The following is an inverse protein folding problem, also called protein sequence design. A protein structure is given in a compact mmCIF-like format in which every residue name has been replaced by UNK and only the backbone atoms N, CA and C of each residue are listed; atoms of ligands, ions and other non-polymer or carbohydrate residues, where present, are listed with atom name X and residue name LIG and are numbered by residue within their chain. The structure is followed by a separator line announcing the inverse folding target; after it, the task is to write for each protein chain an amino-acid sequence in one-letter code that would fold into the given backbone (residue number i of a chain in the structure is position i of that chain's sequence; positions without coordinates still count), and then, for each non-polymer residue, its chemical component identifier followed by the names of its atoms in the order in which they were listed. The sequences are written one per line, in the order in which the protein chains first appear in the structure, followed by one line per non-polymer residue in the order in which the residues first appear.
data_IF_316987413080
#
_entry.id   IF_316987413080
#
_cell.length_a   1.000
_cell.length_b   1.000
_cell.length_c   1.000
_cell.angle_alpha   90.00
_cell.angle_beta   90.00
_cell.angle_gamma   90.00
#
_symmetry.space_group_name_H-M   'P 1'
#
loop_
_entity.id
_entity.type
_entity.pdbx_description
1 polymer ?
#
# COMPACT_ATOMS: atom_id res chain seq x y z
N UNK A 1 10.25 -16.66 -7.21
CA UNK A 1 11.69 -17.21 -6.61
C UNK A 1 12.08 -16.92 -5.68
N UNK A 2 12.08 -17.25 -4.01
CA UNK A 2 13.49 -16.49 -3.10
C UNK A 2 14.81 -16.56 -3.51
N UNK A 3 15.49 -15.17 -3.53
CA UNK A 3 16.91 -15.64 -3.36
C UNK A 3 17.64 -14.89 -2.19
N UNK A 4 18.43 -15.38 -1.76
CA UNK A 4 19.57 -14.60 -0.46
C UNK A 4 20.29 -13.62 -1.07
N UNK A 5 20.59 -12.36 -0.56
CA UNK A 5 21.37 -11.68 -1.16
C UNK A 5 22.91 -11.88 -0.86
N UNK A 6 23.50 -12.90 -0.20
CA UNK A 6 24.57 -13.66 -0.49
C UNK A 6 24.89 -14.66 -0.88
N UNK A 7 23.88 -15.49 -1.91
CA UNK A 7 24.18 -16.61 -2.56
C UNK A 7 24.61 -16.19 -3.80
N UNK A 8 25.97 -17.18 -4.66
CA UNK A 8 26.54 -16.85 -6.17
C UNK A 8 25.64 -16.03 -6.87
N UNK A 9 26.80 -15.47 -7.41
CA UNK A 9 26.01 -14.30 -8.38
C UNK A 9 25.69 -15.12 -9.55
N UNK A 10 26.23 -16.29 -9.98
CA UNK A 10 25.77 -17.40 -11.10
C UNK A 10 24.56 -17.92 -10.47
N UNK A 11 24.19 -18.19 -9.48
CA UNK A 11 22.71 -18.82 -9.10
C UNK A 11 21.95 -17.82 -9.10
N UNK A 12 21.98 -16.76 -8.61
CA UNK A 12 20.82 -15.94 -9.17
C UNK A 12 20.87 -15.20 -10.09
N UNK A 13 21.88 -15.01 -10.80
CA UNK A 13 21.37 -14.92 -12.64
C UNK A 13 20.70 -15.91 -13.41
N UNK A 14 21.01 -16.94 -12.90
CA UNK A 14 20.75 -18.64 -13.36
C UNK A 14 19.21 -18.51 -12.67
N UNK A 15 18.89 -18.69 -11.57
CA UNK A 15 17.55 -17.78 -11.10
C UNK A 15 16.52 -16.82 -11.54
N UNK A 16 16.95 -15.78 -12.19
CA UNK A 16 16.42 -15.16 -12.71
C UNK A 16 16.02 -15.12 -14.44
N UNK A 17 16.93 -15.84 -15.02
CA UNK A 17 16.51 -16.36 -16.38
C UNK A 17 14.94 -17.42 -16.17
N UNK A 18 14.73 -18.10 -15.25
CA UNK A 18 14.09 -19.43 -14.88
C UNK A 18 12.66 -18.62 -14.26
N UNK A 19 12.86 -17.68 -13.13
CA UNK A 19 11.54 -17.61 -12.70
C UNK A 19 11.56 -16.10 -13.15
N UNK A 20 9.99 -15.94 -13.02
CA UNK A 20 9.17 -14.86 -13.43
C UNK A 20 9.40 -13.74 -12.87
N UNK A 21 9.48 -14.10 -11.13
CA UNK A 21 9.51 -12.97 -10.42
C UNK A 21 10.59 -13.46 -9.23
N UNK A 22 11.50 -12.88 -8.59
CA UNK A 22 12.61 -13.03 -7.61
C UNK A 22 12.20 -12.15 -6.90
N UNK A 23 12.46 -12.77 -5.42
CA UNK A 23 12.27 -11.96 -4.01
C UNK A 23 13.42 -12.01 -3.00
N UNK A 24 13.49 -11.20 -2.68
CA UNK A 24 14.62 -10.97 -1.36
C UNK A 24 13.85 -10.34 -0.04
N UNK A 25 14.08 -10.75 0.62
CA UNK A 25 13.16 -10.78 2.29
C UNK A 25 14.24 -9.61 2.95
N UNK A 26 13.45 -8.49 2.95
CA UNK A 26 13.94 -7.41 4.11
C UNK A 26 13.63 -7.59 5.44
N UNK A 27 12.35 -8.38 5.71
CA UNK A 27 12.26 -8.61 7.36
C UNK A 27 11.70 -7.47 8.15
N UNK A 28 12.86 -6.70 8.24
CA UNK A 28 12.46 -5.60 8.93
C UNK A 28 12.93 -4.01 8.56
N UNK A 29 12.29 -3.16 8.79
CA UNK A 29 12.39 -1.43 7.77
C UNK A 29 13.47 -0.68 8.52
N UNK A 30 14.06 -1.26 9.42
CA UNK A 30 15.41 -0.72 10.45
C UNK A 30 16.78 -1.90 10.55
N UNK A 31 17.33 -1.24 10.19
CA UNK A 31 19.15 -2.22 10.85
C UNK A 31 19.20 -2.38 12.12
N UNK A 32 18.75 -1.40 13.42
CA UNK A 32 18.70 -1.75 14.64
C UNK A 32 17.45 -2.74 14.98
N UNK A 33 16.41 -3.24 14.07
CA UNK A 33 15.35 -4.04 14.13
C UNK A 33 16.51 -5.29 13.64
N UNK A 34 17.06 -5.73 12.33
CA UNK A 34 17.30 -6.90 11.90
C UNK A 34 18.75 -7.13 13.06
N UNK A 35 19.49 -6.46 13.54
CA UNK A 35 20.23 -6.68 14.61
C UNK A 35 19.90 -7.22 15.35
N UNK A 36 18.66 -7.06 15.96
CA UNK A 36 17.96 -7.72 17.24
C UNK A 36 17.09 -8.95 16.98
N UNK A 37 16.91 -9.47 15.80
CA UNK A 37 16.00 -10.22 15.41
C UNK A 37 16.42 -10.83 14.23
N UNK A 38 17.02 -10.31 13.41
CA UNK A 38 17.88 -11.53 11.84
C UNK A 38 19.22 -10.82 12.03
N UNK A 39 20.00 -10.65 12.67
CA UNK A 39 21.44 -10.34 12.81
C UNK A 39 22.35 -10.63 11.74
N UNK A 40 21.68 -11.81 10.80
CA UNK A 40 22.84 -12.19 9.76
C UNK A 40 22.30 -11.74 8.61
N UNK A 41 21.09 -10.56 8.65
CA UNK A 41 20.99 -10.19 7.42
C UNK A 41 21.31 -8.24 8.15
N UNK A 42 21.65 -7.92 6.58
CA UNK A 42 21.99 -6.44 6.52
C UNK A 42 21.62 -5.19 5.96
N UNK A 43 21.17 -4.53 6.06
CA UNK A 43 20.03 -3.83 4.97
C UNK A 43 20.78 -2.90 4.13
N UNK A 44 22.17 -2.67 4.33
CA UNK A 44 22.89 -2.25 2.82
C UNK A 44 23.28 -3.98 1.99
N UNK A 45 23.68 -4.84 2.54
CA UNK A 45 23.86 -6.14 1.57
C UNK A 45 22.82 -6.09 0.70
N UNK A 46 21.58 -6.23 1.76
CA UNK A 46 19.49 -6.74 0.73
C UNK A 46 20.00 -5.42 -0.07
N UNK A 47 19.84 -4.12 -0.01
CA UNK A 47 19.87 -2.97 -0.84
C UNK A 47 20.76 -3.15 -2.12
N UNK A 48 22.37 -3.68 -1.80
CA UNK A 48 23.05 -3.93 -3.29
C UNK A 48 23.08 -4.86 -4.28
N UNK A 49 22.46 -6.51 -3.25
CA UNK A 49 21.65 -7.56 -4.25
C UNK A 49 20.02 -6.64 -4.85
N UNK A 50 19.51 -6.21 -4.41
CA UNK A 50 18.33 -5.54 -5.24
C UNK A 50 18.76 -4.70 -6.21
N UNK A 51 20.00 -3.97 -6.26
CA UNK A 51 20.20 -2.86 -6.72
C UNK A 51 21.02 -3.66 -8.04
N UNK A 52 21.59 -5.03 -8.17
CA UNK A 52 22.19 -5.52 -8.57
C UNK A 52 21.28 -6.30 -9.66
N UNK A 53 19.96 -6.76 -9.21
CA UNK A 53 18.82 -7.38 -9.99
C UNK A 53 17.87 -6.45 -10.93
N UNK A 54 17.98 -5.55 -9.73
CA UNK A 54 17.54 -4.34 -10.56
C UNK A 54 18.03 -4.03 -12.07
N UNK A 55 19.20 -3.69 -12.23
CA UNK A 55 20.22 -3.44 -13.22
C UNK A 55 20.10 -4.94 -14.14
N UNK A 56 20.38 -5.53 -13.95
CA UNK A 56 20.06 -6.91 -14.87
C UNK A 56 19.13 -7.39 -15.38
N UNK A 57 17.64 -6.85 -14.72
CA UNK A 57 16.13 -6.55 -15.31
C UNK A 57 16.11 -5.49 -16.05
N UNK A 58 16.84 -4.44 -16.03
CA UNK A 58 17.00 -3.48 -17.09
C UNK A 58 17.80 -3.71 -18.18
N UNK A 59 18.74 -4.24 -17.92
CA UNK A 59 19.87 -4.89 -18.88
C UNK A 59 19.03 -5.72 -19.86
N UNK A 60 18.37 -6.56 -19.67
CA UNK A 60 17.48 -8.19 -20.39
C UNK A 60 16.61 -7.46 -20.94
N UNK A 61 15.67 -6.02 -20.49
CA UNK A 61 14.99 -5.63 -21.16
C UNK A 61 15.01 -4.50 -22.27
N UNK A 62 16.43 -4.06 -21.85
CA UNK A 62 16.64 -2.36 -23.37
C UNK A 62 17.56 -2.81 -24.08
N UNK A 63 18.11 -4.03 -23.55
CA UNK A 63 19.60 -4.63 -24.48
C UNK A 63 18.84 -5.01 -25.54
N UNK A 64 19.72 -5.59 -27.03
CA UNK A 64 19.92 -6.33 -27.58
C UNK A 64 21.68 -6.84 -28.04
N UNK A 65 21.73 -7.85 -28.84
CA UNK A 65 22.99 -8.37 -28.73
C UNK A 65 23.99 -7.73 -29.93
N UNK A 66 25.09 -7.55 -30.39
CA UNK A 66 25.54 -7.26 -31.79
C UNK A 66 24.66 -7.67 -32.75
N UNK A 67 24.40 -8.43 -32.89
CA UNK A 67 23.48 -9.44 -34.06
C UNK A 67 22.24 -8.65 -34.61
N UNK A 68 21.63 -7.59 -32.75
CA UNK A 68 20.20 -7.35 -33.11
C UNK A 68 18.89 -8.31 -32.16
N UNK A 69 19.22 -9.24 -31.61
CA UNK A 69 18.71 -10.39 -31.09
C UNK A 69 18.63 -9.47 -29.78
N UNK A 70 17.11 -9.98 -29.43
CA UNK A 70 17.01 -9.52 -27.70
C UNK A 70 17.30 -10.86 -26.85
N UNK A 71 17.85 -10.18 -25.66
CA UNK A 71 17.98 -11.14 -24.27
C UNK A 71 17.02 -11.58 -24.56
N UNK A 72 17.84 -13.03 -23.47
CA UNK A 72 16.11 -13.62 -22.66
C UNK A 72 15.73 -12.68 -21.58
N UNK A 73 14.58 -13.17 -21.82
CA UNK A 73 13.99 -12.49 -20.22
C UNK A 73 14.33 -12.80 -18.98
N UNK A 74 14.77 -12.05 -18.66
CA UNK A 74 15.52 -12.32 -16.61
C UNK A 74 14.37 -11.15 -15.99
N UNK A 75 13.44 -12.51 -15.74
CA UNK A 75 12.71 -12.53 -13.98
C UNK A 75 11.49 -10.60 -14.58
N UNK A 76 10.54 -11.15 -15.45
CA UNK A 76 9.34 -10.01 -16.66
C UNK A 76 8.65 -9.78 -15.63
N UNK A 77 8.58 -10.24 -14.58
CA UNK A 77 7.23 -9.98 -13.58
C UNK A 77 8.18 -9.29 -12.25
N UNK A 78 9.20 -9.04 -12.04
CA UNK A 78 10.07 -8.03 -11.87
C UNK A 78 10.47 -8.70 -10.36
N UNK A 79 11.11 -7.38 -9.32
CA UNK A 79 11.48 -8.06 -8.03
C UNK A 79 10.26 -7.70 -6.83
N UNK A 80 10.46 -8.38 -5.82
CA UNK A 80 9.69 -8.08 -4.53
C UNK A 80 9.84 -8.28 -3.28
N UNK A 81 9.63 -7.93 -2.10
CA UNK A 81 10.12 -8.16 -0.82
C UNK A 81 8.99 -8.52 0.52
N UNK A 82 9.50 -8.70 1.32
CA UNK A 82 8.32 -8.80 2.56
C UNK A 82 9.23 -8.46 3.75
N UNK A 83 7.66 -7.89 4.29
CA UNK A 83 8.64 -7.13 5.80
C UNK A 83 7.48 -7.67 7.21
N UNK A 84 7.59 -8.10 8.27
CA UNK A 84 7.02 -8.43 8.88
C UNK A 84 6.95 -7.70 9.90
N UNK A 85 5.28 -6.81 10.26
CA UNK A 85 4.67 -6.39 10.83
C UNK A 85 4.58 -6.41 12.64
N UNK A 86 5.18 -6.13 13.19
CA UNK A 86 5.15 -5.90 14.37
C UNK A 86 5.87 -6.85 15.41
N UNK A 87 6.76 -7.43 14.60
CA UNK A 87 8.35 -8.27 15.65
C UNK A 87 8.82 -6.86 16.05
N UNK A 88 9.12 -5.87 15.89
CA UNK A 88 9.63 -4.93 16.81
C UNK A 88 9.17 -3.94 16.94
N UNK A 89 9.58 -2.45 17.37
CA UNK A 89 8.84 -1.54 17.79
C UNK A 89 8.75 -0.30 16.64
N UNK A 90 8.58 -0.63 15.00
CA UNK A 90 8.53 -0.34 14.31
C UNK A 90 7.01 0.49 13.96
N UNK A 91 6.96 1.79 14.17
CA UNK A 91 5.71 2.58 13.86
C UNK A 91 5.37 2.00 12.16
N UNK A 92 4.80 2.52 11.24
CA UNK A 92 3.81 3.17 10.13
C UNK A 92 4.39 3.75 9.44
N UNK A 93 4.84 4.92 10.07
CA UNK A 93 5.46 5.43 9.20
C UNK A 93 6.77 4.65 8.78
N UNK A 94 7.44 4.46 9.47
CA UNK A 94 9.16 3.97 9.38
C UNK A 94 8.67 3.13 7.89
N UNK A 95 7.82 2.03 8.65
CA UNK A 95 7.67 0.59 7.74
C UNK A 95 7.14 1.66 6.42
N UNK A 96 6.07 1.93 5.92
CA UNK A 96 5.33 2.83 4.66
C UNK A 96 6.81 3.97 4.12
N UNK A 97 8.14 4.35 4.72
CA UNK A 97 8.83 5.18 4.35
C UNK A 97 9.99 3.81 4.01
N UNK A 98 10.21 3.21 4.38
CA UNK A 98 10.79 1.67 3.82
C UNK A 98 10.78 1.26 2.94
N UNK A 99 9.14 1.08 2.39
CA UNK A 99 8.26 1.08 1.08
C UNK A 99 8.40 1.80 0.39
N UNK A 100 8.36 2.94 0.13
CA UNK A 100 8.53 4.14 -0.46
C UNK A 100 9.96 4.13 -1.31
N UNK A 101 10.75 4.03 -0.40
CA UNK A 101 12.54 3.89 -0.72
C UNK A 101 12.59 2.75 -1.69
N UNK A 102 12.35 1.39 -1.26
CA UNK A 102 12.63 0.74 -2.22
C UNK A 102 11.84 0.16 -3.13
N UNK A 103 10.77 0.91 -3.23
CA UNK A 103 9.83 1.35 -4.68
C UNK A 103 11.02 2.25 -5.61
N UNK A 104 10.94 3.64 -4.68
CA UNK A 104 11.63 4.10 -5.71
C UNK A 104 13.26 4.10 -6.30
N UNK A 105 14.00 3.15 -5.18
CA UNK A 105 15.46 3.08 -5.80
C UNK A 105 15.26 1.71 -6.75
N UNK A 106 14.47 0.41 -6.20
CA UNK A 106 15.05 -0.79 -6.87
C UNK A 106 13.62 -1.36 -7.97
N UNK A 107 12.54 0.08 -7.71
CA UNK A 107 12.03 -0.48 -8.72
C UNK A 107 10.59 -1.56 -8.80
N UNK A 108 10.51 -2.01 -7.45
CA UNK A 108 9.93 -3.58 -6.66
C UNK A 108 8.50 -2.88 -7.21
N UNK A 109 8.00 -4.31 -7.77
CA UNK A 109 6.57 -4.48 -8.08
C UNK A 109 5.92 -4.85 -7.12
N UNK A 110 6.09 -4.83 -5.55
CA UNK A 110 5.36 -5.74 -4.36
C UNK A 110 6.22 -5.59 -2.87
N UNK A 111 5.91 -4.88 -2.48
CA UNK A 111 6.10 -4.98 -1.11
C UNK A 111 4.91 -6.30 -0.33
N UNK A 112 5.55 -7.21 0.66
CA UNK A 112 4.62 -7.76 0.82
C UNK A 112 4.52 -7.75 2.87
N UNK A 113 3.56 -7.21 3.31
CA UNK A 113 3.40 -7.40 4.98
C UNK A 113 2.70 -8.06 5.35
N UNK A 114 3.25 -8.81 6.30
CA UNK A 114 2.71 -10.07 7.33
C UNK A 114 2.64 -10.24 8.43
N UNK A 115 1.64 -9.77 9.23
CA UNK A 115 1.63 -9.96 10.75
C UNK A 115 2.65 -10.80 11.31
N UNK A 116 3.36 -10.19 12.24
CA UNK A 116 4.37 -11.38 13.02
C UNK A 116 3.29 -12.58 13.87
N UNK A 117 3.33 -13.52 14.04
CA UNK A 117 2.66 -14.33 15.02
C UNK A 117 3.86 -15.29 15.77
N UNK A 118 3.48 -15.40 17.37
CA UNK A 118 4.86 -16.10 17.58
C UNK A 118 4.37 -17.36 16.84
N UNK A 119 5.33 -18.65 17.49
CA UNK A 119 5.03 -19.96 17.58
C UNK A 119 5.62 -20.59 19.04
N UNK A 120 4.89 -21.35 19.59
CA UNK A 120 5.22 -21.81 20.84
C UNK A 120 6.09 -22.21 21.74
N UNK A 121 7.71 -22.16 20.90
CA UNK A 121 8.84 -22.37 21.24
C UNK A 121 9.60 -21.11 20.98
N UNK A 122 8.96 -19.73 20.24
CA UNK A 122 9.64 -18.37 20.20
C UNK A 122 10.37 -18.42 20.88
N UNK A 123 11.84 -17.22 20.40
CA UNK A 123 12.98 -16.83 21.45
C UNK A 123 12.49 -15.84 22.31
N UNK A 124 12.40 -15.36 23.83
CA UNK A 124 11.72 -15.19 24.41
C UNK A 124 12.40 -13.32 23.97
N UNK A 125 13.17 -13.03 23.20
CA UNK A 125 12.87 -11.60 22.75
C UNK A 125 11.80 -10.96 21.55
N UNK A 126 10.98 -11.84 21.24
CA UNK A 126 10.01 -11.56 19.89
C UNK A 126 8.48 -11.28 21.13
N UNK A 127 7.76 -10.93 20.28
CA UNK A 127 6.52 -10.42 20.79
C UNK A 127 5.93 -11.68 21.11
N UNK A 128 5.15 -11.86 22.81
CA UNK A 128 4.07 -12.77 23.03
C UNK A 128 3.00 -12.88 22.45
N UNK A 129 2.30 -11.61 21.56
CA UNK A 129 1.00 -11.38 21.12
C UNK A 129 1.24 -11.18 19.79
N UNK A 130 0.75 -11.72 18.86
CA UNK A 130 0.24 -11.61 17.59
C UNK A 130 0.02 -10.01 16.90
N UNK A 131 0.62 -9.62 16.06
CA UNK A 131 0.45 -7.81 15.85
C UNK A 131 -1.02 -8.24 15.49
N UNK A 132 -1.66 -7.13 15.55
CA UNK A 132 -3.76 -7.36 14.78
C UNK A 132 -3.02 -7.09 13.34
N UNK A 133 -3.75 -8.28 13.13
CA UNK A 133 -4.28 -8.52 11.36
C UNK A 133 -5.08 -7.48 10.48
N UNK A 134 -5.59 -6.49 11.54
CA UNK A 134 -6.08 -5.32 10.77
C UNK A 134 -5.11 -4.37 10.48
N UNK A 135 -3.57 -4.61 11.36
CA UNK A 135 -2.40 -3.51 10.99
C UNK A 135 -1.96 -3.90 9.46
N UNK A 136 -1.80 -5.15 9.41
CA UNK A 136 -1.07 -5.80 8.35
C UNK A 136 -2.41 -5.41 7.23
N UNK A 137 -3.79 -5.42 6.80
CA UNK A 137 -4.34 -4.78 6.29
C UNK A 137 -4.16 -3.49 5.92
N UNK A 138 -4.56 -2.29 6.83
CA UNK A 138 -4.05 -0.91 6.98
C UNK A 138 -2.65 -0.79 5.75
N UNK A 139 -1.43 -1.27 6.15
CA UNK A 139 -0.69 -1.13 5.28
C UNK A 139 -0.57 -1.86 3.79
N UNK A 140 -1.41 -2.69 3.93
CA UNK A 140 -2.06 -2.99 2.48
C UNK A 140 -2.60 -2.12 1.50
N UNK A 141 -3.59 -1.07 2.24
CA UNK A 141 -4.15 -0.24 2.02
C UNK A 141 -3.35 1.05 1.54
N UNK A 142 -2.41 1.40 2.61
CA UNK A 142 -1.91 2.47 2.28
C UNK A 142 -0.64 2.79 1.27
N UNK A 143 -0.27 0.98 0.98
CA UNK A 143 0.81 0.72 0.34
C UNK A 143 -0.04 1.24 -1.10
N UNK A 144 -0.87 0.31 -1.83
CA UNK A 144 -2.06 0.74 -2.46
C UNK A 144 -2.07 2.36 -2.96
N UNK A 145 -2.53 2.99 -2.43
CA UNK A 145 -2.74 4.83 -2.07
C UNK A 145 -1.42 5.19 -3.04
N UNK A 146 -0.03 5.05 -2.27
CA UNK A 146 1.12 5.36 -2.61
C UNK A 146 1.19 5.03 -4.42
N UNK A 147 0.88 4.09 -4.43
CA UNK A 147 1.36 3.34 -5.91
C UNK A 147 0.37 3.45 -6.98
N UNK A 148 -1.02 3.73 -6.55
CA UNK A 148 -2.04 3.74 -7.87
C UNK A 148 -2.86 4.64 -7.83
N UNK A 149 -2.74 5.47 -6.54
CA UNK A 149 -3.84 6.88 -6.49
C UNK A 149 -2.70 8.10 -6.22
N UNK A 150 -1.64 7.74 -6.70
CA UNK A 150 -0.78 9.07 -6.56
C UNK A 150 -0.47 9.79 -4.99
N UNK A 151 -0.79 9.18 -4.02
CA UNK A 151 -1.06 9.70 -2.92
C UNK A 151 0.39 9.76 -2.28
N UNK A 152 0.85 10.90 -1.51
CA UNK A 152 2.52 11.00 -0.86
C UNK A 152 1.71 10.91 0.37
N UNK A 153 3.30 10.31 1.27
CA UNK A 153 3.62 9.26 2.08
C UNK A 153 3.16 10.83 3.27
N UNK A 154 3.20 11.76 3.30
CA UNK A 154 2.68 12.53 4.52
C UNK A 154 0.99 12.94 3.72
N UNK A 155 0.65 13.06 2.87
CA UNK A 155 -0.94 13.04 2.90
C UNK A 155 -1.92 11.41 4.00
N UNK A 156 -0.53 10.32 3.40
CA UNK A 156 -1.01 9.69 4.67
C UNK A 156 -1.19 9.49 6.19
N UNK A 157 -0.21 10.10 6.20
CA UNK A 157 0.27 10.46 8.14
C UNK A 157 -0.84 11.66 8.50
N UNK A 158 -1.30 12.27 7.60
CA UNK A 158 -1.97 13.43 8.20
C UNK A 158 -3.33 12.63 8.87
N UNK A 159 -3.86 11.69 8.25
CA UNK A 159 -5.12 10.67 8.83
C UNK A 159 -4.38 9.66 9.93
N UNK A 160 -3.08 9.65 10.35
CA UNK A 160 -2.57 8.89 11.24
C UNK A 160 -2.64 9.58 12.77
N UNK A 161 -2.38 8.31 13.70
CA UNK A 161 -2.07 9.33 15.17
C UNK A 161 -1.16 8.52 15.31
N UNK A 162 -0.30 9.66 15.75
CA UNK A 162 1.46 9.57 16.18
C UNK A 162 1.91 8.60 15.28
N UNK A 163 1.78 8.71 13.97
CA UNK A 163 2.39 7.69 13.34
C UNK A 163 2.22 6.47 12.94
N UNK A 164 0.89 5.92 13.58
CA UNK A 164 0.25 4.77 13.45
C UNK A 164 -1.00 4.89 12.81
N UNK A 165 -1.36 4.21 11.74
CA UNK A 165 -2.23 3.93 10.58
C UNK A 165 -3.78 3.89 11.78
N UNK A 166 -4.74 4.39 11.40
CA UNK A 166 -6.10 4.42 11.95
C UNK A 166 -6.39 2.63 12.03
N UNK A 167 -6.93 2.51 13.13
CA UNK A 167 -7.56 0.88 13.01
C UNK A 167 -8.48 0.75 12.73
N UNK A 168 -9.24 1.75 12.80
CA UNK A 168 -11.07 1.77 12.54
C UNK A 168 -11.26 2.26 11.34
N UNK A 169 -10.57 3.48 10.33
CA UNK A 169 -10.91 3.55 9.49
C UNK A 169 -9.91 3.01 8.27
N UNK A 170 -10.38 3.00 7.35
CA UNK A 170 -9.22 3.01 5.72
C UNK A 170 -8.46 3.84 5.85
N UNK A 171 -6.95 3.64 5.13
CA UNK A 171 -6.23 5.25 5.03
C UNK A 171 -6.76 6.53 4.45
N UNK A 172 -7.36 6.15 3.27
CA UNK A 172 -8.37 6.70 2.51
C UNK A 172 -9.39 7.60 3.10
N UNK A 173 -9.81 7.31 3.90
CA UNK A 173 -11.40 7.87 4.65
C UNK A 173 -11.01 8.06 5.64
N UNK A 174 -9.41 7.73 6.54
CA UNK A 174 -8.95 8.83 7.65
C UNK A 174 -7.87 9.67 7.33
N UNK A 175 -7.81 10.20 6.00
CA UNK A 175 -7.02 11.28 5.22
C UNK A 175 -8.49 11.92 4.93
N UNK A 176 -9.52 12.05 4.46
CA UNK A 176 -10.30 12.38 4.03
C UNK A 176 -11.10 13.13 5.49
N UNK A 177 -11.47 12.13 6.54
CA UNK A 177 -12.24 12.81 7.81
C UNK A 177 -11.00 13.78 8.61
N UNK A 178 -9.37 13.34 8.17
CA UNK A 178 -8.49 14.65 8.76
C UNK A 178 -8.39 16.08 7.75
N UNK A 179 -9.31 15.94 6.47
CA UNK A 179 -9.03 17.00 5.68
C UNK A 179 -10.56 17.50 5.04
N UNK A 180 -11.39 17.22 5.89
CA UNK A 180 -12.60 18.19 5.86
C UNK A 180 -13.26 18.98 5.13
N UNK A 181 -11.87 20.19 5.47
CA UNK A 181 -12.20 21.15 4.65
C UNK A 181 -12.17 21.73 3.07
N UNK A 182 -11.64 20.10 2.57
CA UNK A 182 -11.82 19.83 1.16
C UNK A 182 -13.38 19.01 0.89
N UNK A 183 -13.92 19.16 1.44
CA UNK A 183 -15.25 18.25 1.08
C UNK A 183 -16.46 19.69 1.56
N UNK A 184 -17.13 19.04 0.70
CA UNK A 184 -17.55 18.25 -0.65
C UNK A 184 -16.74 18.68 -1.33
N UNK A 185 -16.37 17.35 -2.65
CA UNK A 185 -16.21 17.54 -3.78
C UNK A 185 -16.61 17.40 -4.47
N UNK A 186 -17.16 19.14 -5.66
CA UNK A 186 -17.84 18.78 -6.75
C UNK A 186 -17.55 17.84 -7.79
N UNK A 187 -18.45 17.02 -8.19
CA UNK A 187 -17.65 15.64 -9.37
C UNK A 187 -18.07 16.07 -10.85
N UNK A 188 -18.41 17.09 -10.56
CA UNK A 188 -18.60 18.26 -12.06
C UNK A 188 -17.02 18.77 -12.54
N UNK A 189 -16.72 19.28 -11.68
CA UNK A 189 -15.53 20.54 -11.23
C UNK A 189 -14.11 20.09 -10.94
N UNK A 190 -13.83 19.44 -9.91
CA UNK A 190 -12.96 18.72 -9.71
C UNK A 190 -12.14 18.44 -10.25
N UNK A 191 -10.41 18.35 -9.80
CA UNK A 191 -9.82 17.65 -11.29
C UNK A 191 -9.60 16.40 -10.84
N UNK A 192 -8.48 15.27 -11.08
CA UNK A 192 -8.62 13.83 -10.95
C UNK A 192 -7.37 13.86 -9.80
N UNK A 193 -7.25 14.48 -9.31
CA UNK A 193 -5.87 14.49 -7.87
C UNK A 193 -7.40 14.69 -6.52
N UNK A 194 -8.19 15.43 -7.01
CA UNK A 194 -8.96 15.80 -5.28
C UNK A 194 -10.30 14.94 -5.87
N UNK A 195 -10.31 13.93 -6.78
CA UNK A 195 -11.37 13.00 -7.49
C UNK A 195 -11.06 11.61 -6.65
N UNK A 196 -9.39 11.54 -6.63
CA UNK A 196 -8.90 10.33 -6.42
C UNK A 196 -8.55 10.39 -5.24
N UNK A 197 -9.16 11.46 -3.81
CA UNK A 197 -8.93 11.60 -2.66
C UNK A 197 -10.18 11.60 -1.93
N UNK A 198 -11.42 11.16 -2.78
CA UNK A 198 -12.58 10.80 -2.53
C UNK A 198 -12.78 9.73 -1.76
N UNK A 199 -13.28 9.48 -0.43
CA UNK A 199 -13.26 7.68 -0.12
C UNK A 199 -14.76 7.47 -1.53
N UNK A 200 -13.97 5.78 -1.30
CA UNK A 200 -15.19 5.07 -2.35
C UNK A 200 -15.03 5.42 -3.24
N UNK A 201 -14.34 6.07 -3.98
CA UNK A 201 -13.82 5.99 -5.60
C UNK A 201 -12.76 5.73 -5.61
N UNK A 202 -13.02 5.06 -6.90
CA UNK A 202 -11.78 4.16 -6.87
C UNK A 202 -10.84 5.20 -8.81
N UNK A 203 -9.60 4.59 -9.24
CA UNK A 203 -8.78 5.52 -10.15
C UNK A 203 -9.62 4.83 -11.77
N UNK A 204 -9.75 3.74 -11.32
CA UNK A 204 -10.75 3.35 -13.02
C UNK A 204 -12.19 4.57 -12.61
N UNK A 205 -12.80 4.44 -11.72
CA UNK A 205 -13.92 5.31 -11.75
C UNK A 205 -13.56 7.00 -11.67
N UNK A 206 -12.61 7.13 -11.71
CA UNK A 206 -12.15 8.55 -11.26
C UNK A 206 -12.08 8.77 -13.25
N UNK A 207 -11.61 7.86 -14.04
CA UNK A 207 -11.39 7.88 -15.42
C UNK A 207 -12.76 7.90 -16.24
N UNK A 208 -13.78 7.39 -15.61
CA UNK A 208 -15.21 6.67 -16.12
C UNK A 208 -15.42 8.82 -15.95
N UNK A 209 -15.61 9.39 -14.83
CA UNK A 209 -15.98 10.57 -14.10
C UNK A 209 -15.34 11.26 -14.90
N UNK A 210 -14.29 11.50 -15.60
CA UNK A 210 -13.66 12.73 -16.32
C UNK A 210 -14.17 12.36 -17.34
N UNK A 211 -14.42 10.82 -17.90
CA UNK A 211 -15.18 10.89 -19.26
C UNK A 211 -16.28 11.41 -19.64
N UNK A 212 -17.30 10.84 -18.74
CA UNK A 212 -18.52 11.37 -18.62
C UNK A 212 -18.83 12.89 -18.90
N UNK A 213 -17.71 13.79 -18.06
CA UNK A 213 -17.88 15.51 -17.35
C UNK A 213 -17.59 15.67 -19.31
N UNK A 214 -17.37 15.32 -20.35
CA UNK A 214 -17.10 15.76 -21.23
C UNK A 214 -18.27 16.02 -22.55
N UNK A 215 -19.43 15.05 -22.21
CA UNK A 215 -20.57 14.76 -22.88
C UNK A 215 -21.47 15.43 -21.93
N UNK A 216 -21.27 15.54 -20.56
CA UNK A 216 -22.63 16.00 -19.71
C UNK A 216 -22.47 16.06 -18.34
N UNK A 217 -23.06 16.48 -17.73
CA UNK A 217 -22.77 16.58 -15.93
C UNK A 217 -23.55 15.27 -15.06
N UNK A 218 -22.42 14.90 -14.34
CA UNK A 218 -22.62 13.97 -13.65
C UNK A 218 -24.21 14.27 -12.80
N UNK A 219 -25.30 13.60 -12.60
CA UNK A 219 -26.50 13.91 -11.58
C UNK A 219 -26.28 12.35 -10.64
N UNK A 220 -27.16 12.54 -9.57
CA UNK A 220 -27.14 11.23 -8.22
C UNK A 220 -27.36 9.99 -8.95
N UNK A 221 -28.37 9.95 -9.75
CA UNK A 221 -28.59 8.51 -10.49
C UNK A 221 -27.80 7.81 -11.80
N UNK A 222 -26.79 8.90 -12.21
CA UNK A 222 -25.98 8.34 -12.93
C UNK A 222 -24.21 7.78 -11.89
N UNK A 223 -24.25 7.93 -10.37
CA UNK A 223 -23.36 7.76 -9.52
C UNK A 223 -23.74 6.04 -9.16
N UNK A 224 -25.14 5.87 -9.12
CA UNK A 224 -25.55 5.09 -8.98
C UNK A 224 -25.65 3.73 -10.17
N UNK A 225 -25.87 3.99 -11.24
CA UNK A 225 -25.68 3.58 -12.89
C UNK A 225 -23.77 3.16 -12.83
N UNK A 226 -23.08 3.91 -11.96
CA UNK A 226 -21.47 3.66 -12.17
C UNK A 226 -21.52 2.77 -10.50
N UNK A 227 -22.27 1.79 -9.98
CA UNK A 227 -22.13 1.17 -9.56
C UNK A 227 -21.37 1.63 -7.76
N UNK A 228 -21.17 2.80 -7.85
CA UNK A 228 -20.87 3.32 -6.28
C UNK A 228 -21.33 3.08 -5.32
N UNK A 229 -20.69 3.00 -4.24
CA UNK A 229 -20.98 3.04 -2.72
C UNK A 229 -21.88 4.33 -2.17
N UNK A 230 -23.10 4.46 -2.49
CA UNK A 230 -23.88 5.78 -2.46
C UNK A 230 -23.34 6.19 -1.09
N UNK A 231 -23.84 5.63 -0.25
CA UNK A 231 -23.91 5.70 1.50
C UNK A 231 -22.58 6.03 1.81
N UNK A 232 -21.50 5.76 1.23
CA UNK A 232 -20.41 5.96 1.65
C UNK A 232 -19.84 7.45 1.31
N UNK A 233 -19.98 7.20 -0.24
CA UNK A 233 -19.66 8.93 -0.48
C UNK A 233 -20.11 10.11 -0.24
N UNK A 234 -21.66 9.85 0.00
CA UNK A 234 -22.90 10.32 0.24
C UNK A 234 -22.01 12.07 0.68
N UNK A 235 -21.38 11.72 2.25
CA UNK A 235 -20.69 13.16 2.86
C UNK A 235 -19.99 13.70 2.10
N UNK A 236 -19.10 12.88 0.92
CA UNK A 236 -17.75 13.72 0.76
C UNK A 236 -18.17 14.22 -0.98
N UNK A 237 -19.31 14.60 -1.34
CA UNK A 237 -19.63 14.62 -3.07
C UNK A 237 -20.36 15.50 -3.06
N UNK A 238 -20.48 16.55 -4.44
CA UNK A 238 -21.55 16.85 -4.72
C UNK A 238 -21.50 16.46 -6.11
N UNK A 239 -22.80 17.13 -6.38
CA UNK A 239 -23.69 16.99 -8.04
C UNK A 239 -24.34 18.07 -8.11
N UNK A 240 -25.07 18.09 -9.47
CA UNK A 240 -25.84 19.12 -9.83
C UNK A 240 -27.35 18.46 -9.55
N UNK A 241 -28.02 17.97 -8.85
CA UNK A 241 -29.01 17.74 -7.78
C UNK A 241 -28.56 16.94 -6.57
N UNK A 242 -27.84 17.36 -6.13
CA UNK A 242 -27.25 16.77 -4.97
C UNK A 242 -25.83 17.47 -4.28
N UNK A 243 -26.10 17.92 -2.69
CA UNK A 243 -25.07 18.39 -2.43
C UNK A 243 -25.41 17.63 -0.70
N UNK A 244 -24.43 17.56 0.22
CA UNK A 244 -25.10 17.05 1.39
C UNK A 244 -24.82 18.34 2.54
N UNK A 245 -25.55 18.10 3.31
CA UNK A 245 -26.14 19.13 4.74
C UNK A 245 -24.74 19.18 5.39
N UNK A 246 -24.57 20.63 5.66
CA UNK A 246 -23.66 20.80 7.07
C UNK A 246 -23.54 20.16 8.60
N UNK A 247 -24.73 19.21 8.70
CA UNK A 247 -24.98 18.34 9.85
C UNK A 247 -23.97 16.86 9.51
N UNK A 248 -24.52 16.58 8.15
CA UNK A 248 -23.86 15.62 7.64
C UNK A 248 -22.02 15.53 7.75
N UNK A 249 -21.19 16.69 7.89
CA UNK A 249 -19.77 16.83 8.07
C UNK A 249 -19.53 16.92 9.36
N UNK A 250 -19.96 17.03 10.32
CA UNK A 250 -19.52 17.27 11.90
C UNK A 250 -19.22 15.86 11.94
N UNK A 251 -18.05 16.33 12.63
CA UNK A 251 -16.62 15.36 12.77
C UNK A 251 -16.82 13.73 13.45
N UNK A 252 -17.60 14.09 14.74
CA UNK A 252 -17.92 13.04 15.24
C UNK A 252 -18.92 11.95 15.17
N UNK A 253 -19.83 12.56 14.59
CA UNK A 253 -21.13 11.95 13.92
C UNK A 253 -21.24 10.87 12.78
N UNK A 254 -20.01 11.82 11.91
CA UNK A 254 -19.53 11.53 10.80
C UNK A 254 -18.88 9.51 10.87
N UNK A 255 -17.27 10.43 11.84
CA UNK A 255 -16.38 9.07 11.92
C UNK A 255 -17.24 7.42 12.78
N UNK A 256 -18.31 8.39 13.55
CA UNK A 256 -18.22 6.93 14.30
C UNK A 256 -19.62 6.09 13.59
N UNK A 257 -20.57 7.12 12.54
CA UNK A 257 -21.31 6.15 11.30
C UNK A 257 -20.20 5.19 10.37
N UNK A 258 -19.01 5.70 9.80
CA UNK A 258 -18.39 5.30 8.92
C UNK A 258 -17.30 4.30 9.38
N UNK A 259 -17.13 4.04 10.85
CA UNK A 259 -16.87 2.67 11.40
C UNK A 259 -16.81 1.64 11.24
N UNK A 260 -15.93 0.77 10.60
CA UNK A 260 -16.83 -0.64 10.52
C UNK A 260 -17.45 -1.27 11.53
N UNK A 261 -18.20 -2.31 10.82
CA UNK A 261 -18.27 -3.01 12.86
C UNK A 261 -17.21 -4.01 13.04
N UNK A 262 -16.47 -3.89 14.49
CA UNK A 262 -15.57 -4.87 14.79
C UNK A 262 -16.07 -6.47 14.46
N UNK A 263 -15.44 -6.97 13.28
CA UNK A 263 -15.31 -8.29 13.07
C UNK A 263 -15.05 -8.86 14.04
N UNK A 264 -15.73 -9.48 14.67
CA UNK A 264 -15.46 -10.59 16.15
C UNK A 264 -14.35 -11.87 15.30
N UNK A 265 -13.43 -11.42 16.58
CA UNK A 265 -12.25 -12.56 16.00
C UNK A 265 -13.35 -14.30 16.31
N UNK A 266 -13.62 -14.52 14.91
CA UNK A 266 -13.84 -16.19 15.11
C UNK A 266 -13.31 -17.47 16.11
N UNK A 267 -12.20 -17.45 16.56
CA UNK A 267 -11.29 -17.74 17.03
C UNK A 267 -10.49 -17.14 18.47
N UNK A 268 -11.20 -16.31 19.29
CA UNK A 268 -10.78 -16.09 20.18
C UNK A 268 -11.29 -16.73 21.65
N UNK A 269 -10.94 -18.24 21.40
CA UNK A 269 -11.20 -18.67 22.95
C UNK A 269 -10.57 -20.55 22.27
N UNK A 270 -10.01 -20.95 23.34
CA UNK A 270 -9.33 -22.34 23.20
C UNK A 270 -7.53 -22.49 22.84
N UNK A 271 -6.75 -21.98 23.80
CA UNK A 271 -6.28 -22.42 24.81
C UNK A 271 -5.39 -21.54 25.72
#
# INVERSE_FOLDING_TARGET
MKTIPNAAVELQNEAGLYADRLSINVELPTQAGLNKYAPEKDLLAIDGAMASMKEKIDEHKNSATYTGKRLPRFSPGGQSTQMIIGADGSNDKTILTSSVNLYNQHKLRRVYYSAFSPIDHASQLLPLKPAPLIREHRLYQADWLLRFYDFKLDEILQGANGNMLDMQHDPKLAWALSNRQLFPVDLNRADQHLLLRVPGIGARTVQKILTIRRHGQLRWADLAKLRLPLQKIKPFISVVDYSPSAKLLETDQLSARMAQPSQMELFGGMV
#
